data_IF_372915926451
#
_entry.id   IF_372915926451
#
_cell.length_a   1.000
_cell.length_b   1.000
_cell.length_c   1.000
_cell.angle_alpha   90.00
_cell.angle_beta   90.00
_cell.angle_gamma   90.00
#
_symmetry.space_group_name_H-M   'P 1'
#
loop_
_entity.id
_entity.type
_entity.pdbx_description
1 polymer ?
#
# COMPACT_ATOMS: atom_id res chain seq x y z
N UNK A 1 -0.03 -11.63 16.70
CA UNK A 1 1.30 -12.04 16.00
C UNK A 1 2.21 -10.95 16.09
N UNK A 2 3.75 -11.64 16.10
CA UNK A 2 4.73 -10.46 16.45
C UNK A 2 5.26 -10.21 14.75
N UNK A 3 5.99 -8.64 15.16
CA UNK A 3 6.75 -7.66 13.92
C UNK A 3 7.58 -9.09 13.29
N UNK A 4 7.53 -9.37 12.35
CA UNK A 4 8.81 -10.13 11.95
C UNK A 4 9.87 -9.50 11.97
N UNK A 5 11.36 -10.55 12.16
CA UNK A 5 12.63 -9.98 11.79
C UNK A 5 12.69 -9.47 10.55
N UNK A 6 11.97 -9.50 9.63
CA UNK A 6 12.38 -9.47 8.20
C UNK A 6 11.37 -7.95 7.72
N UNK A 7 11.59 -7.45 7.23
CA UNK A 7 10.80 -6.01 6.43
C UNK A 7 10.48 -6.77 5.09
N UNK A 8 9.09 -6.31 5.72
CA UNK A 8 7.84 -6.02 3.89
C UNK A 8 8.55 -4.87 3.53
N UNK A 9 8.30 -4.60 2.49
CA UNK A 9 8.58 -2.96 1.58
C UNK A 9 7.13 -3.12 0.74
N UNK A 10 6.07 -2.13 0.64
CA UNK A 10 5.73 -2.02 0.09
C UNK A 10 5.72 -0.36 -0.32
N UNK A 11 5.47 -0.23 -1.95
CA UNK A 11 5.92 0.99 -2.46
C UNK A 11 4.86 1.37 -3.42
N UNK A 12 4.52 2.85 -3.79
CA UNK A 12 4.18 3.36 -4.79
C UNK A 12 4.72 3.44 -5.74
N UNK A 13 4.42 3.30 -7.03
CA UNK A 13 4.95 3.66 -7.81
C UNK A 13 4.13 4.92 -8.89
N UNK A 14 3.03 4.98 -8.29
CA UNK A 14 2.15 5.94 -8.46
C UNK A 14 1.08 6.42 -7.53
N UNK A 15 0.68 7.19 -6.95
CA UNK A 15 -0.28 7.77 -6.05
C UNK A 15 -1.90 7.91 -6.18
N UNK A 16 -1.93 8.21 -8.07
CA UNK A 16 -2.79 8.08 -8.17
C UNK A 16 -3.69 7.06 -9.20
N UNK A 17 -5.36 6.49 -9.09
CA UNK A 17 -5.96 5.33 -9.52
C UNK A 17 -6.90 5.49 -9.94
N UNK A 18 -7.15 4.63 -11.15
CA UNK A 18 -8.50 4.31 -12.08
C UNK A 18 -9.86 4.35 -11.57
N UNK A 19 -9.75 3.09 -10.31
CA UNK A 19 -10.54 3.01 -9.61
C UNK A 19 -10.93 4.33 -8.27
N UNK A 20 -12.26 4.18 -7.91
CA UNK A 20 -12.15 5.56 -6.87
C UNK A 20 -12.91 4.67 -5.52
N UNK A 21 -12.53 3.89 -5.08
CA UNK A 21 -12.79 2.95 -3.45
C UNK A 21 -13.25 4.03 -2.59
N UNK A 22 -14.53 3.81 -1.74
CA UNK A 22 -14.99 4.28 -1.08
C UNK A 22 -14.01 4.26 0.31
N UNK A 23 -13.56 5.57 0.61
CA UNK A 23 -12.66 5.24 2.38
C UNK A 23 -11.00 4.54 1.90
N UNK A 24 -10.64 4.68 0.87
CA UNK A 24 -9.94 4.17 0.26
C UNK A 24 -8.26 4.63 1.14
N UNK A 25 -7.87 3.02 1.85
CA UNK A 25 -6.65 3.36 2.67
C UNK A 25 -5.46 4.04 2.56
N UNK A 26 -5.09 4.29 0.95
CA UNK A 26 -3.89 5.13 0.62
C UNK A 26 -4.37 6.55 0.32
N UNK A 27 -5.67 6.89 -0.02
CA UNK A 27 -6.33 7.87 -0.16
C UNK A 27 -6.34 8.22 -1.55
N UNK A 28 -5.89 7.10 -2.56
CA UNK A 28 -5.78 7.44 -4.51
C UNK A 28 -6.88 7.48 -5.08
N UNK A 29 -8.23 7.90 -4.30
CA UNK A 29 -9.68 8.04 -4.77
C UNK A 29 -9.89 9.47 -4.11
N UNK A 30 -8.85 10.49 -3.79
CA UNK A 30 -9.05 11.90 -3.32
C UNK A 30 -8.49 12.72 -4.69
N UNK A 31 -9.16 14.20 -4.95
CA UNK A 31 -8.79 14.75 -6.30
C UNK A 31 -7.28 15.24 -5.50
N UNK A 32 -6.80 15.65 -4.50
CA UNK A 32 -5.15 15.51 -4.59
C UNK A 32 -4.31 14.87 -4.89
N UNK A 33 -4.88 13.66 -5.04
CA UNK A 33 -3.83 12.75 -5.94
C UNK A 33 -3.59 12.87 -7.25
N UNK A 34 -4.55 13.41 -7.69
CA UNK A 34 -4.88 13.92 -9.54
C UNK A 34 -4.05 14.48 -10.01
N UNK A 35 -3.22 15.35 -9.21
CA UNK A 35 -2.93 16.67 -9.68
C UNK A 35 -1.15 16.32 -9.28
N UNK A 36 -0.97 14.85 -8.60
CA UNK A 36 0.78 14.92 -8.04
C UNK A 36 1.45 14.45 -9.78
N UNK A 37 2.68 14.76 -9.77
CA UNK A 37 3.70 14.24 -10.82
C UNK A 37 3.94 13.15 -10.22
N UNK A 38 3.71 11.75 -11.32
CA UNK A 38 4.36 10.61 -11.08
C UNK A 38 5.89 10.57 -10.59
N UNK A 39 6.29 9.76 -9.86
CA UNK A 39 7.86 9.54 -9.65
C UNK A 39 8.30 9.21 -10.41
N UNK A 40 10.03 9.92 -10.70
CA UNK A 40 10.43 9.70 -11.52
C UNK A 40 11.28 8.56 -10.70
N UNK A 41 12.12 7.69 -12.28
CA UNK A 41 12.67 6.22 -12.19
C UNK A 41 13.44 6.34 -11.24
N UNK A 42 14.31 7.67 -11.18
CA UNK A 42 15.58 8.05 -10.40
C UNK A 42 15.09 8.24 -8.86
N UNK A 43 13.97 8.88 -9.02
CA UNK A 43 13.35 8.70 -7.47
C UNK A 43 13.20 7.54 -6.68
N UNK A 44 12.49 6.40 -7.46
CA UNK A 44 12.24 5.00 -6.96
C UNK A 44 13.38 4.58 -7.26
N UNK A 45 14.61 4.75 -7.55
CA UNK A 45 15.94 4.10 -7.86
C UNK A 45 16.94 4.56 -6.22
N UNK A 46 16.55 5.92 -5.89
CA UNK A 46 17.31 6.36 -4.90
C UNK A 46 16.11 5.58 -3.37
N UNK A 47 15.07 6.00 -3.10
CA UNK A 47 14.39 4.89 -2.61
C UNK A 47 14.48 3.72 -2.07
N UNK A 48 14.51 2.81 -3.22
CA UNK A 48 15.33 1.25 -2.86
C UNK A 48 16.69 1.11 -2.96
N UNK A 49 17.59 2.00 -3.22
CA UNK A 49 18.81 1.97 -2.73
C UNK A 49 19.48 1.91 -1.56
N UNK A 50 18.51 2.95 -0.60
CA UNK A 50 18.68 2.94 1.24
C UNK A 50 18.22 1.42 1.68
N UNK A 51 17.37 0.78 1.11
CA UNK A 51 16.66 -0.36 1.76
C UNK A 51 17.39 -1.21 1.39
N UNK A 52 18.17 -1.65 0.23
CA UNK A 52 19.37 -2.32 -0.45
C UNK A 52 20.37 -2.54 0.62
N UNK A 53 21.16 -1.32 1.04
CA UNK A 53 22.08 -1.31 1.40
C UNK A 53 21.70 -1.59 3.11
N UNK A 54 20.61 -1.45 3.62
CA UNK A 54 20.03 -1.44 5.29
C UNK A 54 19.79 -2.87 5.29
N UNK A 55 19.17 -4.03 4.39
CA UNK A 55 19.26 -5.44 4.18
C UNK A 55 20.16 -6.50 4.12
N UNK A 56 21.10 -5.38 4.12
CA UNK A 56 22.37 -6.32 3.57
C UNK A 56 22.51 -6.59 2.18
N UNK A 57 22.16 -5.65 1.36
CA UNK A 57 22.65 -6.18 -0.37
C UNK A 57 21.14 -6.80 -0.73
N UNK A 58 20.16 -6.99 0.05
CA UNK A 58 19.06 -7.37 -0.37
C UNK A 58 18.78 -8.88 0.07
N UNK A 59 19.18 -9.21 1.11
CA UNK A 59 19.72 -10.74 1.78
C UNK A 59 18.25 -10.99 2.44
N UNK A 60 17.86 -12.23 1.93
CA UNK A 60 16.41 -12.66 2.39
C UNK A 60 16.69 -12.74 3.86
N UNK A 61 17.49 -12.91 4.52
CA UNK A 61 17.16 -12.98 6.06
C UNK A 61 16.83 -11.26 6.52
N UNK A 62 16.87 -10.68 5.93
CA UNK A 62 16.92 -9.44 6.71
C UNK A 62 15.25 -8.70 5.63
N UNK A 63 15.15 -9.16 4.04
CA UNK A 63 14.07 -8.66 3.76
C UNK A 63 13.35 -9.79 3.25
N UNK A 64 11.81 -9.68 3.75
CA UNK A 64 10.57 -10.96 3.67
C UNK A 64 10.09 -10.82 2.08
N UNK A 65 9.87 -9.64 1.44
CA UNK A 65 9.21 -9.17 0.61
C UNK A 65 9.03 -7.92 0.11
N UNK A 66 9.00 -7.80 -1.28
CA UNK A 66 9.14 -6.64 -1.87
C UNK A 66 7.68 -6.41 -2.85
N UNK A 67 6.77 -5.56 -2.33
CA UNK A 67 5.66 -4.97 -3.24
C UNK A 67 5.42 -3.66 -3.84
N UNK A 68 5.59 -4.19 -5.26
CA UNK A 68 4.92 -2.61 -5.93
C UNK A 68 3.88 -3.14 -6.05
N UNK A 69 3.33 -1.64 -5.86
CA UNK A 69 1.99 -0.59 -5.53
C UNK A 69 1.28 0.57 -6.00
N UNK A 70 0.37 1.00 -5.84
CA UNK A 70 0.06 2.18 -5.73
C UNK A 70 -1.61 2.47 -5.71
N UNK A 71 -1.89 3.61 -5.88
CA UNK A 71 -3.22 3.67 -6.53
C UNK A 71 -3.52 2.84 -7.73
N UNK A 72 -3.25 2.53 -8.87
CA UNK A 72 -2.82 1.73 -9.89
C UNK A 72 -1.46 1.59 -10.81
N UNK A 73 -1.50 0.69 -10.30
CA UNK A 73 0.36 0.97 -11.14
C UNK A 73 0.69 0.32 -12.05
N UNK A 74 -0.61 -0.05 -12.98
CA UNK A 74 -0.26 0.11 -14.30
C UNK A 74 -0.90 1.12 -15.27
N UNK A 75 -1.24 2.12 -14.52
CA UNK A 75 -1.07 3.73 -14.73
C UNK A 75 0.18 4.12 -14.70
N UNK A 76 1.36 3.56 -14.35
CA UNK A 76 2.62 3.68 -14.77
C UNK A 76 3.43 3.66 -15.47
N UNK A 77 3.76 4.98 -16.04
CA UNK A 77 4.38 4.46 -18.06
C UNK A 77 5.70 4.10 -17.40
N UNK A 78 6.52 3.99 -16.33
CA UNK A 78 8.31 3.05 -16.67
C UNK A 78 8.00 2.52 -15.50
N UNK A 79 6.76 1.57 -15.68
CA UNK A 79 6.72 0.38 -14.77
C UNK A 79 7.46 -0.67 -15.60
N UNK A 80 7.54 -1.00 -16.02
CA UNK A 80 8.91 -1.77 -16.65
C UNK A 80 9.89 -1.79 -16.46
N UNK A 81 10.75 -1.06 -16.93
CA UNK A 81 11.89 -0.39 -15.90
C UNK A 81 12.60 -0.09 -14.40
N UNK A 82 11.27 -0.25 -13.58
CA UNK A 82 10.89 0.30 -12.58
C UNK A 82 11.07 -1.18 -11.65
N UNK A 83 10.12 -2.11 -12.62
CA UNK A 83 10.40 -3.39 -12.19
C UNK A 83 11.84 -4.42 -12.30
N UNK A 84 12.22 -3.93 -13.54
CA UNK A 84 13.85 -4.28 -14.27
C UNK A 84 14.42 -4.20 -12.81
N UNK A 85 14.65 -2.68 -12.29
CA UNK A 85 15.51 -2.00 -11.88
C UNK A 85 15.34 -2.82 -10.07
N UNK A 86 13.88 -3.02 -9.89
CA UNK A 86 13.74 -3.41 -7.98
C UNK A 86 14.49 -5.03 -8.30
N UNK A 87 13.95 -6.12 -9.14
CA UNK A 87 14.48 -6.96 -9.25
C UNK A 87 15.88 -7.16 -9.58
N UNK A 88 16.76 -5.97 -10.22
CA UNK A 88 18.07 -6.19 -9.96
C UNK A 88 19.05 -6.32 -8.42
N UNK A 89 18.24 -5.31 -8.17
CA UNK A 89 18.48 -5.15 -6.41
C UNK A 89 18.06 -6.19 -5.59
N UNK A 90 16.83 -6.93 -5.72
CA UNK A 90 16.08 -8.02 -5.17
C UNK A 90 16.05 -9.24 -5.78
N UNK A 91 17.42 -9.68 -6.00
CA UNK A 91 17.06 -11.07 -7.18
C UNK A 91 16.68 -12.32 -6.57
N UNK A 92 16.84 -12.22 -5.25
CA UNK A 92 16.03 -14.08 -4.24
C UNK A 92 15.28 -13.36 -4.72
N UNK A 93 14.51 -14.87 -4.44
CA UNK A 93 12.85 -15.24 -3.67
C UNK A 93 12.94 -15.22 -2.48
N UNK A 94 12.01 -14.59 -2.29
CA UNK A 94 11.44 -14.39 -0.51
C UNK A 94 10.35 -15.28 -0.05
N UNK A 95 10.44 -15.76 1.37
CA UNK A 95 9.75 -16.82 1.69
C UNK A 95 7.97 -16.60 1.72
N UNK A 96 7.31 -15.07 1.34
CA UNK A 96 6.36 -15.04 0.83
C UNK A 96 6.21 -15.00 -0.77
N UNK A 97 7.49 -15.41 -1.56
CA UNK A 97 7.51 -15.52 -2.62
C UNK A 97 7.91 -14.26 -3.11
N UNK A 98 7.73 -14.49 -4.98
CA UNK A 98 8.78 -12.98 -5.22
C UNK A 98 8.26 -11.97 -5.26
N UNK A 99 9.20 -10.80 -5.94
CA UNK A 99 8.49 -9.47 -6.50
C UNK A 99 6.43 -9.32 -6.64
N UNK A 100 6.29 -8.75 -6.27
CA UNK A 100 4.79 -8.65 -6.19
C UNK A 100 4.42 -7.40 -6.63
N UNK A 101 3.11 -7.52 -7.73
CA UNK A 101 2.55 -6.34 -8.23
C UNK A 101 1.28 -6.49 -8.25
N UNK A 102 0.78 -5.26 -6.96
CA UNK A 102 -0.70 -5.61 -6.63
C UNK A 102 -1.30 -4.47 -7.80
N UNK A 103 -2.86 -4.63 -8.25
CA UNK A 103 -3.17 -4.03 -8.98
C UNK A 103 -4.96 -4.82 -8.73
N UNK A 104 -5.58 -3.85 -9.41
CA UNK A 104 -7.05 -3.81 -9.38
C UNK A 104 -7.65 -4.75 -10.82
N UNK A 105 -6.55 -4.75 -11.66
CA UNK A 105 -6.71 -5.45 -13.10
C UNK A 105 -7.34 -4.89 -13.80
N UNK A 106 -8.25 -4.09 -13.72
CA UNK A 106 -8.73 -3.24 -14.97
C UNK A 106 -7.93 -3.00 -16.41
N UNK A 107 -7.02 -2.29 -16.40
CA UNK A 107 -6.06 -2.28 -16.75
C UNK A 107 -5.22 -3.57 -17.78
N UNK A 108 -5.19 -4.55 -16.95
CA UNK A 108 -4.70 -5.87 -17.68
C UNK A 108 -4.96 -6.22 -18.94
N UNK A 109 -6.15 -6.23 -19.47
CA UNK A 109 -6.60 -6.44 -20.81
C UNK A 109 -6.12 -5.45 -22.13
N UNK A 110 -5.63 -4.18 -21.34
CA UNK A 110 -4.58 -2.82 -22.67
C UNK A 110 -3.41 -2.76 -22.28
N UNK A 111 -2.46 -4.11 -21.83
CA UNK A 111 -1.31 -4.17 -21.29
C UNK A 111 -0.32 -4.96 -22.73
N UNK A 112 0.54 -4.52 -23.02
CA UNK A 112 1.26 -4.75 -24.04
C UNK A 112 1.79 -6.17 -24.24
N UNK A 113 2.75 -6.85 -24.78
CA UNK A 113 3.00 -8.24 -24.94
C UNK A 113 4.13 -8.07 -23.64
N UNK A 114 4.88 -6.73 -24.07
CA UNK A 114 6.46 -7.06 -23.17
C UNK A 114 5.72 -6.62 -21.92
N UNK A 115 5.01 -5.96 -21.36
CA UNK A 115 4.49 -5.83 -20.12
C UNK A 115 4.55 -7.96 -19.48
N UNK A 116 3.89 -8.27 -20.09
CA UNK A 116 3.93 -9.99 -19.74
C UNK A 116 5.12 -10.27 -19.52
N UNK A 117 6.03 -10.04 -20.81
CA UNK A 117 7.51 -10.59 -20.97
C UNK A 117 7.98 -9.98 -19.71
N UNK A 118 7.99 -9.10 -19.39
CA UNK A 118 8.87 -8.48 -17.97
C UNK A 118 8.53 -9.16 -16.56
N UNK A 119 7.00 -9.47 -16.51
CA UNK A 119 6.82 -10.08 -15.24
C UNK A 119 7.21 -11.75 -15.50
N UNK A 120 7.19 -12.26 -16.63
CA UNK A 120 7.49 -14.13 -16.68
C UNK A 120 9.19 -13.34 -16.40
N UNK A 121 10.28 -12.70 -16.64
CA UNK A 121 11.53 -12.77 -16.89
C UNK A 121 12.10 -12.18 -15.20
N UNK A 122 11.32 -11.83 -14.38
CA UNK A 122 11.52 -10.97 -13.35
C UNK A 122 10.61 -11.37 -12.61
N UNK A 123 9.99 -12.85 -12.96
CA UNK A 123 9.69 -13.92 -11.87
C UNK A 123 8.53 -13.05 -10.91
N UNK A 124 7.46 -12.17 -11.73
CA UNK A 124 6.56 -11.42 -10.43
C UNK A 124 5.76 -11.85 -10.31
N UNK A 125 4.91 -12.02 -9.30
CA UNK A 125 3.47 -12.50 -9.03
C UNK A 125 2.77 -11.35 -8.79
N UNK A 126 1.66 -11.60 -9.38
CA UNK A 126 0.71 -10.55 -9.97
C UNK A 126 -0.74 -10.40 -8.72
N UNK A 127 -1.01 -9.72 -8.07
CA UNK A 127 -2.08 -10.01 -6.84
C UNK A 127 -3.13 -8.65 -7.45
N UNK A 128 -4.05 -9.70 -7.73
CA UNK A 128 -5.41 -8.52 -8.05
C UNK A 128 -6.07 -8.42 -6.97
N UNK A 129 -6.39 -7.03 -7.27
CA UNK A 129 -7.37 -6.47 -5.83
C UNK A 129 -8.84 -6.95 -6.01
N UNK A 130 -9.77 -7.77 -5.82
CA UNK A 130 -11.02 -8.56 -6.39
C UNK A 130 -12.27 -7.25 -5.46
N UNK A 131 -13.02 -6.02 -6.08
CA UNK A 131 -13.82 -5.22 -5.81
C UNK A 131 -15.32 -6.48 -6.57
N UNK A 132 -16.51 -6.05 -5.32
CA UNK A 132 -17.83 -6.43 -5.61
C UNK A 132 -18.36 -5.67 -6.59
N UNK A 133 -18.42 -5.90 -7.54
CA UNK A 133 -18.91 -4.45 -8.40
C UNK A 133 -20.37 -4.22 -9.10
N UNK A 134 -21.48 -4.99 -8.99
CA UNK A 134 -22.23 -5.21 -9.40
C UNK A 134 -23.11 -4.09 -8.84
N UNK A 135 -23.31 -3.35 -7.88
CA UNK A 135 -24.08 -2.75 -7.02
C UNK A 135 -23.34 -0.95 -7.18
N UNK A 136 -22.34 -1.12 -7.29
CA UNK A 136 -21.35 0.44 -7.65
C UNK A 136 -21.90 1.09 -9.24
N UNK A 137 -21.92 0.21 -9.71
CA UNK A 137 -22.42 0.59 -11.50
C UNK A 137 -20.53 0.69 -12.42
N UNK A 138 -19.78 -0.02 -11.43
CA UNK A 138 -18.30 -0.12 -12.13
C UNK A 138 -18.06 -1.72 -12.20
N UNK A 139 -18.11 -2.60 -13.07
CA UNK A 139 -18.06 -3.68 -14.01
C UNK A 139 -16.71 -4.06 -14.37
N UNK A 140 -16.35 -4.72 -13.65
CA UNK A 140 -15.22 -5.40 -13.62
C UNK A 140 -14.99 -7.14 -13.99
N UNK A 141 -14.39 -7.16 -15.18
CA UNK A 141 -14.90 -8.71 -15.47
C UNK A 141 -13.19 -9.73 -14.99
N UNK A 142 -13.20 -9.78 -13.92
CA UNK A 142 -12.20 -10.69 -13.22
C UNK A 142 -11.77 -11.86 -13.97
N UNK A 143 -12.85 -13.00 -14.62
CA UNK A 143 -12.90 -13.62 -15.68
C UNK A 143 -11.43 -13.13 -16.79
N UNK A 144 -12.44 -12.71 -17.08
CA UNK A 144 -11.23 -11.98 -18.40
C UNK A 144 -9.85 -11.65 -18.27
N UNK A 145 -9.46 -11.27 -16.83
CA UNK A 145 -8.52 -10.64 -16.65
C UNK A 145 -7.57 -11.92 -16.04
N UNK A 146 -8.25 -13.11 -15.15
CA UNK A 146 -7.56 -14.48 -14.59
C UNK A 146 -7.19 -15.22 -15.67
N UNK A 147 -8.27 -15.30 -16.94
CA UNK A 147 -7.58 -15.84 -18.54
C UNK A 147 -6.60 -15.47 -19.10
N UNK A 148 -6.36 -14.09 -19.26
CA UNK A 148 -5.30 -13.48 -19.83
C UNK A 148 -4.15 -13.63 -19.05
N UNK A 149 -4.04 -13.70 -17.31
CA UNK A 149 -2.90 -14.07 -16.48
C UNK A 149 -2.65 -15.06 -16.51
N UNK A 150 -3.41 -16.17 -16.77
CA UNK A 150 -3.35 -17.74 -16.98
C UNK A 150 -2.42 -18.15 -18.36
N UNK A 151 -3.38 -17.30 -19.53
CA UNK A 151 -2.95 -17.35 -21.11
C UNK A 151 -1.60 -17.08 -21.10
N UNK A 152 -0.82 -15.57 -20.51
CA UNK A 152 0.38 -15.02 -20.79
C UNK A 152 1.50 -15.98 -19.42
N UNK A 153 0.80 -17.01 -18.95
CA UNK A 153 1.59 -17.93 -18.15
C UNK A 153 2.61 -17.35 -16.64
N UNK A 154 1.43 -15.66 -16.20
CA UNK A 154 1.91 -15.14 -14.66
C UNK A 154 1.53 -15.85 -13.78
N UNK A 155 2.63 -16.08 -13.09
CA UNK A 155 1.98 -16.20 -11.62
C UNK A 155 0.86 -15.34 -11.07
N UNK A 156 -0.23 -15.44 -10.00
CA UNK A 156 -0.96 -14.75 -9.81
C UNK A 156 -1.89 -15.20 -9.21
N UNK A 157 -2.12 -14.53 -7.82
CA UNK A 157 -3.40 -15.25 -7.18
C UNK A 157 -4.67 -13.80 -7.05
N UNK A 158 -5.78 -13.79 -6.38
CA UNK A 158 -6.25 -12.48 -5.79
C UNK A 158 -6.46 -12.25 -4.42
N UNK A 159 -6.85 -11.35 -3.92
CA UNK A 159 -7.31 -10.73 -2.81
C UNK A 159 -8.40 -10.41 -2.60
N UNK A 160 -9.06 -10.56 -1.54
CA UNK A 160 -10.33 -9.80 -0.97
C UNK A 160 -10.45 -9.87 0.38
N UNK A 161 -11.19 -8.41 1.08
CA UNK A 161 -10.32 -8.10 2.01
C UNK A 161 -11.44 -9.34 3.08
N UNK A 162 -12.42 -9.87 2.84
CA UNK A 162 -13.31 -10.56 3.78
C UNK A 162 -13.11 -12.14 2.81
N UNK A 163 -14.10 -12.34 1.62
CA UNK A 163 -14.43 -13.89 0.87
C UNK A 163 -14.18 -13.36 -0.07
N UNK A 164 -14.49 -14.21 -1.04
CA UNK A 164 -14.40 -14.46 -2.32
C UNK A 164 -15.97 -13.94 -3.07
N UNK A 165 -17.39 -14.38 -2.13
CA UNK A 165 -18.36 -13.59 -2.56
C UNK A 165 -18.51 -12.04 -1.68
N UNK A 166 -17.72 -11.99 -0.65
CA UNK A 166 -18.12 -10.42 -0.17
C UNK A 166 -17.02 -9.29 0.12
N UNK A 167 -16.75 -8.85 -1.00
CA UNK A 167 -15.68 -7.52 -1.08
C UNK A 167 -16.44 -6.39 0.37
N UNK A 168 -15.80 -6.59 1.28
CA UNK A 168 -16.48 -5.62 1.86
C UNK A 168 -15.23 -5.10 2.19
N UNK A 169 -15.74 -3.84 2.48
CA UNK A 169 -13.89 -2.68 3.26
C UNK A 169 -14.33 -1.82 4.22
N UNK A 170 -13.63 -1.84 5.20
CA UNK A 170 -13.22 -0.82 6.35
C UNK A 170 -13.52 0.46 5.97
N UNK A 171 -13.81 1.19 6.69
CA UNK A 171 -14.26 2.96 6.60
C UNK A 171 -14.09 3.18 7.89
N UNK A 172 -13.67 4.86 7.91
CA UNK A 172 -14.21 5.34 9.17
C UNK A 172 -13.37 5.03 10.20
N UNK A 173 -11.97 5.49 9.87
CA UNK A 173 -10.45 4.33 10.32
C UNK A 173 -10.16 5.35 11.59
N UNK A 174 -10.70 7.00 11.14
CA UNK A 174 -10.15 8.42 12.14
C UNK A 174 -10.94 8.46 13.48
N UNK A 175 -10.97 8.80 14.74
CA UNK A 175 -11.62 9.46 15.48
C UNK A 175 -10.89 11.14 15.15
N UNK A 176 -12.09 11.66 15.86
CA UNK A 176 -11.80 13.00 15.77
C UNK A 176 -10.95 13.31 16.89
N UNK A 177 -11.36 12.87 18.16
CA UNK A 177 -10.34 12.80 19.38
C UNK A 177 -8.86 11.89 19.64
N UNK A 178 -8.13 12.22 20.08
CA UNK A 178 -6.66 11.26 20.42
C UNK A 178 -7.49 10.63 21.39
N UNK A 179 -6.90 9.79 21.48
CA UNK A 179 -6.59 8.32 22.64
C UNK A 179 -5.55 8.37 23.25
N UNK A 180 -5.39 8.66 24.43
CA UNK A 180 -3.86 8.54 24.69
C UNK A 180 -3.51 7.07 25.61
N UNK A 181 -4.49 6.07 25.48
CA UNK A 181 -4.00 4.81 25.69
C UNK A 181 -3.86 3.93 24.03
N UNK A 182 -3.74 4.70 23.06
CA UNK A 182 -3.57 3.76 21.53
C UNK A 182 -2.66 2.74 21.53
N UNK A 183 -1.77 3.03 22.24
CA UNK A 183 -0.71 2.15 22.32
C UNK A 183 -1.16 0.68 23.05
N UNK A 184 -1.95 0.06 23.77
CA UNK A 184 -2.41 -0.81 24.24
C UNK A 184 -3.45 -1.42 23.01
N UNK A 185 -4.02 -0.99 21.78
CA UNK A 185 -4.75 -1.45 20.90
C UNK A 185 -3.56 -1.47 19.75
N UNK A 186 -2.90 -0.92 19.29
CA UNK A 186 -1.72 -0.29 18.55
C UNK A 186 -0.51 -1.40 18.34
N UNK A 187 -0.64 -2.63 19.85
CA UNK A 187 0.27 -3.00 19.63
C UNK A 187 -0.03 -4.13 19.12
N UNK A 188 -0.94 -4.83 18.63
CA UNK A 188 -1.61 -5.64 17.63
C UNK A 188 -2.16 -5.37 16.29
N UNK A 189 -1.85 -3.96 16.36
CA UNK A 189 -2.46 -3.59 14.79
C UNK A 189 -1.75 -4.53 14.15
N UNK A 190 -2.60 -5.55 12.86
CA UNK A 190 -2.26 -6.09 11.82
C UNK A 190 -1.14 -5.07 10.62
N UNK A 191 -2.25 -3.78 10.37
CA UNK A 191 -1.48 -3.16 9.76
C UNK A 191 0.52 -2.52 9.90
N UNK A 192 0.44 -2.09 10.87
CA UNK A 192 1.82 -1.64 11.68
C UNK A 192 2.62 -3.00 11.45
N UNK A 193 1.98 -4.50 11.46
CA UNK A 193 3.07 -5.52 11.46
C UNK A 193 3.66 -5.79 9.74
N UNK A 194 2.52 -5.48 9.67
CA UNK A 194 2.55 -5.97 7.65
C UNK A 194 2.10 -5.31 6.52
N UNK A 195 2.02 -3.68 6.83
CA UNK A 195 1.70 -3.08 5.70
C UNK A 195 2.73 -1.63 5.72
N UNK A 196 3.97 -2.01 5.59
CA UNK A 196 5.44 -1.32 5.67
C UNK A 196 5.21 -0.68 4.24
N UNK A 197 5.32 0.53 4.14
CA UNK A 197 5.63 1.60 3.32
C UNK A 197 6.55 2.54 3.49
N UNK A 198 6.93 2.39 1.92
CA UNK A 198 8.43 3.18 1.84
C UNK A 198 7.87 4.45 0.74
N UNK A 199 8.41 5.88 1.53
CA UNK A 199 7.97 6.80 0.58
C UNK A 199 9.03 7.81 1.06
N UNK A 200 9.39 8.39 0.50
CA UNK A 200 10.85 9.35 -0.16
C UNK A 200 11.75 8.98 1.35
N UNK A 201 12.12 7.98 0.89
CA UNK A 201 13.62 7.26 2.13
C UNK A 201 13.00 7.46 3.59
N UNK A 202 11.71 7.53 3.80
CA UNK A 202 10.76 7.10 4.75
C UNK A 202 10.02 5.81 4.95
N UNK A 203 10.23 5.15 6.29
CA UNK A 203 9.37 3.98 6.50
C UNK A 203 8.39 4.29 7.20
N UNK A 204 6.91 3.97 7.00
CA UNK A 204 5.63 4.63 7.49
C UNK A 204 5.28 2.81 7.99
N UNK A 205 4.33 2.30 9.38
CA UNK A 205 4.14 1.28 9.57
C UNK A 205 2.43 1.34 9.05
N UNK A 206 2.07 2.36 8.60
CA UNK A 206 0.26 2.16 8.21
C UNK A 206 0.56 3.23 6.85
N UNK A 207 -0.28 2.63 5.70
CA UNK A 207 -0.68 3.34 4.58
C UNK A 207 -1.32 4.81 5.40
N UNK A 208 -2.05 4.42 6.41
CA UNK A 208 -2.96 5.54 6.14
C UNK A 208 -1.82 7.07 6.46
N UNK A 209 -0.91 6.95 7.47
CA UNK A 209 -0.06 7.80 7.92
C UNK A 209 1.15 7.86 6.52
N UNK A 210 1.43 7.14 5.90
CA UNK A 210 2.31 7.43 4.43
C UNK A 210 1.77 8.29 3.59
N UNK A 211 0.21 7.82 3.23
CA UNK A 211 -0.22 9.13 2.28
C UNK A 211 -1.33 10.16 2.90
N UNK A 212 -0.99 10.20 4.03
CA UNK A 212 -2.15 11.44 4.80
C UNK A 212 -1.88 12.53 4.02
N UNK A 213 -0.83 13.19 3.58
CA UNK A 213 -0.51 14.45 3.02
C UNK A 213 -1.78 14.96 1.88
N UNK A 214 -2.26 13.39 1.22
CA UNK A 214 -3.72 13.68 0.32
C UNK A 214 -4.96 14.12 1.14
N UNK A 215 -4.78 13.77 2.41
CA UNK A 215 -6.05 13.66 3.22
C UNK A 215 -6.23 15.18 3.75
N UNK A 216 -5.08 15.64 4.28
CA UNK A 216 -4.78 16.93 4.38
C UNK A 216 -5.04 18.04 3.72
N UNK A 217 -4.40 17.73 2.32
CA UNK A 217 -4.76 18.88 1.52
C UNK A 217 -5.97 18.58 0.76
N UNK A 218 -6.71 17.08 0.95
CA UNK A 218 -8.65 17.41 0.58
C UNK A 218 -9.37 18.72 1.47
N UNK A 219 -8.98 18.45 2.92
CA UNK A 219 -9.86 18.48 4.08
C UNK A 219 -9.31 18.85 5.68
N UNK A 220 -7.97 19.74 4.88
CA UNK A 220 -7.56 20.55 5.78
C UNK A 220 -8.12 21.36 6.75
N UNK A 221 -9.09 22.17 6.64
CA UNK A 221 -10.05 22.77 7.32
C UNK A 221 -11.12 21.86 8.29
N UNK A 222 -11.47 20.76 8.18
CA UNK A 222 -12.25 19.89 8.60
C UNK A 222 -11.27 18.89 9.48
N UNK A 223 -10.36 19.08 9.72
CA UNK A 223 -9.71 17.84 10.89
C UNK A 223 -8.72 18.98 11.72
N UNK A 224 -8.16 18.15 12.53
CA UNK A 224 -6.75 18.72 13.66
C UNK A 224 -5.86 17.67 13.72
N UNK A 225 -5.94 16.44 13.03
CA UNK A 225 -4.95 15.40 13.01
C UNK A 225 -3.41 15.94 12.38
N UNK A 226 -2.81 15.42 13.17
CA UNK A 226 -0.90 15.71 12.95
C UNK A 226 -0.39 14.84 12.61
N UNK A 227 0.54 14.92 11.94
CA UNK A 227 1.95 14.00 11.40
C UNK A 227 2.62 14.37 12.15
N UNK A 228 3.60 13.71 12.94
CA UNK A 228 4.45 14.15 13.96
C UNK A 228 6.49 13.46 13.75
N UNK A 229 7.02 13.81 13.65
CA UNK A 229 8.34 12.86 13.64
C UNK A 229 8.38 11.55 13.96
N UNK A 230 7.43 11.05 15.43
CA UNK A 230 7.03 9.75 15.70
C UNK A 230 6.70 8.69 14.62
N UNK A 231 6.02 9.26 13.91
CA UNK A 231 4.85 8.44 12.48
C UNK A 231 5.48 7.88 11.88
N UNK A 232 7.14 8.16 11.18
CA UNK A 232 8.35 7.71 10.63
C UNK A 232 9.46 7.40 10.89
N UNK A 233 9.90 6.54 10.41
CA UNK A 233 11.36 6.26 10.11
C UNK A 233 12.13 6.78 8.84
N UNK A 234 13.09 7.51 9.39
CA UNK A 234 13.77 7.96 8.40
C UNK A 234 15.28 7.53 7.77
N UNK A 235 15.28 6.82 7.17
CA UNK A 235 16.24 5.59 6.77
C UNK A 235 17.66 6.98 6.84
N UNK A 236 17.79 8.20 6.43
CA UNK A 236 18.84 8.98 6.48
C UNK A 236 19.62 8.79 7.42
N UNK A 237 18.67 8.11 9.02
CA UNK A 237 19.08 8.33 10.26
C UNK A 237 19.41 7.26 10.61
N UNK A 238 19.00 6.30 9.88
CA UNK A 238 19.42 4.62 10.60
C UNK A 238 20.18 3.86 9.68
N UNK A 239 21.21 3.47 10.63
CA UNK A 239 23.19 2.95 10.09
C UNK A 239 22.79 1.27 10.31
N UNK A 240 22.04 0.55 10.53
CA UNK A 240 21.87 -0.80 10.66
C UNK A 240 20.35 -1.44 10.50
N UNK A 241 20.55 -2.53 10.02
CA UNK A 241 19.18 -3.20 10.49
C UNK A 241 18.55 -3.34 11.25
N UNK A 242 19.71 -3.84 12.36
CA UNK A 242 18.91 -3.75 14.40
C UNK A 242 18.36 -2.54 14.24
N UNK A 243 18.96 -1.32 13.95
CA UNK A 243 18.39 0.19 14.65
C UNK A 243 17.56 0.23 13.82
N UNK A 244 16.90 -0.11 12.45
CA UNK A 244 15.44 -0.26 11.76
C UNK A 244 14.48 -1.08 12.53
N UNK A 245 15.07 -2.22 13.09
CA UNK A 245 14.00 -3.06 13.81
C UNK A 245 13.65 -2.56 15.51
N UNK A 246 14.29 -1.81 15.57
CA UNK A 246 14.24 -1.02 17.20
C UNK A 246 13.00 0.30 17.02
N UNK A 247 13.38 0.59 16.16
CA UNK A 247 12.70 1.26 15.42
C UNK A 247 11.17 1.42 15.14
N UNK A 248 11.59 0.00 14.02
CA UNK A 248 9.82 0.04 14.11
C UNK A 248 8.68 -0.66 14.95
N UNK A 249 9.68 -1.05 16.79
CA UNK A 249 8.45 -1.80 17.78
C UNK A 249 8.06 -0.22 17.97
N UNK A 250 8.62 0.93 17.59
CA UNK A 250 7.64 1.98 18.47
C UNK A 250 6.49 1.88 17.63
N UNK A 251 5.34 2.48 18.14
CA UNK A 251 4.26 2.53 18.10
C UNK A 251 4.06 3.81 17.33
N UNK A 252 3.28 4.05 16.18
CA UNK A 252 3.01 5.81 15.07
C UNK A 252 2.45 6.36 16.78
N UNK A 253 2.66 7.96 16.45
CA UNK A 253 1.64 8.81 17.55
C UNK A 253 0.45 8.69 16.60
N UNK A 254 0.33 8.71 15.46
CA UNK A 254 -1.09 8.79 14.51
C UNK A 254 -1.80 8.29 14.85
N UNK A 255 -1.49 6.96 15.74
CA UNK A 255 -2.47 5.78 16.38
C UNK A 255 -3.31 6.14 17.39
N UNK A 256 -2.93 7.29 17.71
CA UNK A 256 -4.05 7.32 18.93
C UNK A 256 -5.51 8.55 17.93
N UNK A 257 -5.02 8.59 16.50
CA UNK A 257 -6.81 9.37 16.08
C UNK A 257 -6.91 7.59 15.33
N UNK A 258 -6.15 6.16 15.69
CA UNK A 258 -6.88 5.45 14.79
C UNK A 258 -8.28 4.60 15.82
N UNK A 259 -9.14 4.35 15.01
CA UNK A 259 -10.17 3.19 15.51
C UNK A 259 -9.81 1.61 15.64
N UNK A 260 -8.43 1.80 14.91
CA UNK A 260 -7.78 -0.20 14.82
C UNK A 260 -8.64 -0.85 14.19
N UNK A 261 -8.72 -1.94 15.01
CA UNK A 261 -9.98 -2.91 14.81
C UNK A 261 -11.32 -2.68 15.12
N UNK A 262 -11.75 -1.28 15.71
CA UNK A 262 -13.11 -0.85 15.63
C UNK A 262 -13.63 0.27 14.18
N UNK A 263 -12.98 -0.33 12.86
CA UNK A 263 -13.22 0.12 11.67
C UNK A 263 -14.63 -0.09 11.22
N UNK A 264 -15.54 0.71 10.66
CA UNK A 264 -16.50 0.09 10.24
C UNK A 264 -16.69 -0.44 8.70
N UNK A 265 -17.34 -1.69 8.80
CA UNK A 265 -16.79 -3.22 7.77
C UNK A 265 -18.46 -2.34 6.68
N UNK A 266 -18.52 -2.11 5.47
CA UNK A 266 -19.22 -1.99 4.37
C UNK A 266 -19.08 -2.75 3.43
N UNK A 267 -20.04 -2.63 2.32
CA UNK A 267 -19.94 -3.38 1.11
C UNK A 267 -19.10 -1.92 0.42
N UNK A 268 -18.40 -2.56 -0.80
CA UNK A 268 -17.55 -1.77 -1.10
C UNK A 268 -18.37 -0.81 -2.22
N UNK A 269 -17.90 0.23 -2.14
CA UNK A 269 -18.32 1.26 -2.96
C UNK A 269 -17.88 2.44 -3.79
N UNK A 270 -18.32 3.27 -4.35
CA UNK A 270 -17.64 4.14 -4.80
C UNK A 270 -17.73 5.43 -3.65
N UNK A 271 -16.07 6.14 -4.22
CA UNK A 271 -16.34 7.07 -3.05
C UNK A 271 -17.17 8.34 -3.62
N UNK A 272 -17.76 9.02 -2.24
CA UNK A 272 -18.38 10.48 -2.86
C UNK A 272 -17.00 11.38 -2.23
N UNK A 273 -16.28 11.08 -2.02
CA UNK A 273 -15.09 12.36 -1.57
C UNK A 273 -15.45 12.96 0.00
N UNK A 274 -16.18 12.52 0.81
CA UNK A 274 -16.69 13.26 1.76
C UNK A 274 -15.50 12.54 3.03
N UNK A 275 -15.33 13.63 3.59
CA UNK A 275 -14.77 13.26 4.83
C UNK A 275 -15.12 12.27 5.77
N UNK A 276 -16.39 12.44 5.98
CA UNK A 276 -17.33 11.46 6.58
C UNK A 276 -17.46 9.48 6.38
N UNK A 277 -15.86 9.55 5.00
CA UNK A 277 -15.91 8.08 4.56
C UNK A 277 -14.80 7.62 5.69
N UNK A 278 -14.38 8.48 6.33
CA UNK A 278 -12.35 8.17 7.03
C UNK A 278 -12.69 8.35 8.37
N UNK A 279 -13.88 9.50 9.02
CA UNK A 279 -13.52 9.64 10.28
C UNK A 279 -15.18 9.48 10.39
N UNK A 280 -14.74 9.09 11.76
CA UNK A 280 -16.22 8.46 12.46
C UNK A 280 -16.29 9.62 13.40
N UNK A 281 -17.60 10.30 13.61
CA UNK A 281 -17.89 11.10 14.71
C UNK A 281 -18.86 10.26 15.54
N UNK A 282 -18.56 10.31 17.23
CA UNK A 282 -19.68 9.66 17.99
C UNK A 282 -20.90 11.03 17.84
N UNK A 283 -22.07 10.53 17.85
CA UNK A 283 -23.07 11.04 18.27
C UNK A 283 -22.83 11.75 19.65
N UNK A 284 -22.94 12.74 20.19
CA UNK A 284 -22.74 13.63 21.44
C UNK A 284 -24.14 13.08 22.29
#
# INVERSE_FOLDING_TARGET
MEITNKLRVEYHVIDRCNLNCKACSHFSNLKSTRAEIPKSLDKIKADFQKVYELTNNGDPDYLEKVTLMGGEPLLYKQLIPCIDYVKSLFPHEYDEGPLQLITNGILVPKQKPEFFECLRRNKVRVCVSMYKSDESGVKINYDAIFKILAAQKIDWYWYSTFSKDEAKFSNKWLHTEFNENYKEYAYDCHWRKSCTQLVDEKIYLCPLIAYFKYFDSEFKDKHKFVITDEDFIDLKKINSFDELQVEREKIPHFCGYCRGHNAIVDDWSITKRSIDEYVFDEPK
#
